data_IF_966465437049
#
_entry.id   IF_966465437049
#
_cell.length_a   1.000
_cell.length_b   1.000
_cell.length_c   1.000
_cell.angle_alpha   90.00
_cell.angle_beta   90.00
_cell.angle_gamma   90.00
#
_symmetry.space_group_name_H-M   'P 1'
#
loop_
_entity.id
_entity.type
_entity.pdbx_description
1 polymer ?
#
# COMPACT_ATOMS: atom_id res chain seq x y z
N UNK A 1 -52.63 8.01 -44.40
CA UNK A 1 -52.84 7.08 -43.69
C UNK A 1 -51.45 6.17 -43.64
N UNK A 2 -50.73 6.78 -42.46
CA UNK A 2 -49.23 7.21 -42.77
C UNK A 2 -48.83 5.70 -41.21
N UNK A 3 -48.92 4.58 -41.36
CA UNK A 3 -48.18 4.26 -40.04
C UNK A 3 -46.96 4.42 -39.69
N UNK A 4 -46.74 4.65 -38.58
CA UNK A 4 -45.37 4.73 -37.62
C UNK A 4 -44.99 3.54 -37.06
N UNK A 5 -44.22 3.28 -37.10
CA UNK A 5 -43.72 2.04 -36.71
C UNK A 5 -42.50 2.43 -35.80
N UNK A 6 -43.09 2.33 -34.25
CA UNK A 6 -42.10 2.53 -32.86
C UNK A 6 -41.30 1.44 -32.57
N UNK A 7 -39.81 1.37 -32.97
CA UNK A 7 -39.37 0.58 -32.24
C UNK A 7 -38.70 0.82 -30.97
N UNK A 8 -39.40 0.29 -29.78
CA UNK A 8 -38.80 -0.17 -28.77
C UNK A 8 -37.17 -0.77 -28.35
N UNK A 9 -36.46 0.09 -28.38
CA UNK A 9 -34.52 -0.65 -28.18
C UNK A 9 -34.96 -1.34 -26.35
N UNK A 10 -34.77 -2.35 -26.70
CA UNK A 10 -34.62 -3.13 -25.65
C UNK A 10 -33.24 -3.14 -24.66
N UNK A 11 -32.99 -2.09 -23.96
CA UNK A 11 -31.51 -1.95 -23.29
C UNK A 11 -31.58 -3.08 -21.94
N UNK A 12 -30.87 -4.52 -22.74
CA UNK A 12 -30.62 -5.11 -22.33
C UNK A 12 -29.50 -5.30 -21.18
N UNK A 13 -29.82 -4.55 -20.10
CA UNK A 13 -28.74 -4.73 -18.51
C UNK A 13 -28.11 -6.21 -18.35
N UNK A 14 -26.45 -6.46 -19.21
CA UNK A 14 -26.14 -7.29 -18.34
C UNK A 14 -25.79 -7.40 -17.18
N UNK A 15 -26.35 -8.07 -16.04
CA UNK A 15 -26.00 -8.18 -14.71
C UNK A 15 -24.39 -8.84 -14.42
N UNK A 16 -22.98 -8.57 -14.71
CA UNK A 16 -21.99 -9.30 -14.45
C UNK A 16 -22.14 -9.71 -12.87
N UNK A 17 -22.66 -10.77 -12.79
CA UNK A 17 -22.73 -11.42 -11.28
C UNK A 17 -21.00 -11.50 -11.55
N UNK A 18 -20.90 -11.13 -9.54
CA UNK A 18 -19.79 -11.09 -9.19
C UNK A 18 -19.33 -12.77 -8.76
N UNK A 19 -17.87 -13.08 -10.02
CA UNK A 19 -17.61 -14.39 -9.57
C UNK A 19 -16.96 -14.32 -8.35
N UNK A 20 -17.63 -14.42 -7.28
CA UNK A 20 -17.64 -14.97 -6.02
C UNK A 20 -15.87 -15.55 -5.71
N UNK A 21 -14.99 -15.05 -5.47
CA UNK A 21 -13.79 -15.41 -4.81
C UNK A 21 -14.45 -16.51 -3.70
N UNK A 22 -14.42 -17.91 -3.65
CA UNK A 22 -15.10 -18.56 -2.45
C UNK A 22 -14.41 -18.03 -1.34
N UNK A 23 -14.81 -18.00 -0.04
CA UNK A 23 -14.35 -17.27 0.97
C UNK A 23 -13.25 -18.44 1.54
N UNK A 24 -11.93 -17.97 1.71
CA UNK A 24 -10.51 -18.61 2.34
C UNK A 24 -10.64 -19.41 3.05
N UNK A 25 -10.73 -20.76 3.02
CA UNK A 25 -11.16 -21.30 4.62
C UNK A 25 -9.70 -21.46 5.29
N UNK A 26 -10.16 -20.59 6.16
CA UNK A 26 -9.76 -20.86 7.45
C UNK A 26 -9.82 -22.70 7.94
N UNK A 27 -9.40 -23.09 8.58
CA UNK A 27 -9.01 -24.19 9.35
C UNK A 27 -10.91 -24.41 9.33
N UNK A 28 -11.85 -25.50 9.29
CA UNK A 28 -13.03 -25.50 9.72
C UNK A 28 -12.97 -25.75 11.35
N UNK A 29 -12.41 -25.57 12.13
CA UNK A 29 -12.55 -26.12 13.49
C UNK A 29 -12.07 -24.79 14.04
N UNK A 30 -10.88 -23.71 13.01
CA UNK A 30 -10.69 -22.44 13.99
C UNK A 30 -12.06 -21.47 14.28
N UNK A 31 -12.26 -21.07 15.43
CA UNK A 31 -13.12 -20.31 16.04
C UNK A 31 -11.98 -18.72 16.40
N UNK A 32 -12.22 -17.98 15.69
CA UNK A 32 -12.33 -16.27 16.31
C UNK A 32 -12.03 -15.92 17.29
N UNK A 33 -11.78 -15.36 17.97
CA UNK A 33 -11.96 -14.68 19.17
C UNK A 33 -12.87 -13.38 19.50
N UNK A 34 -13.69 -13.38 19.86
CA UNK A 34 -15.44 -12.53 19.86
C UNK A 34 -14.85 -11.08 20.91
N UNK A 35 -15.48 -9.94 20.27
CA UNK A 35 -15.59 -9.05 21.32
C UNK A 35 -16.78 -9.51 22.18
N UNK A 36 -17.06 -8.09 22.74
CA UNK A 36 -18.05 -8.12 24.31
C UNK A 36 -19.54 -7.97 23.34
N UNK A 37 -19.18 -7.61 21.92
CA UNK A 37 -20.83 -6.97 21.14
C UNK A 37 -20.79 -8.43 20.07
N UNK A 38 -20.03 -9.55 20.26
CA UNK A 38 -20.08 -10.60 19.41
C UNK A 38 -19.58 -10.77 17.95
N UNK A 39 -18.81 -9.64 17.44
CA UNK A 39 -17.96 -9.31 16.43
C UNK A 39 -16.40 -10.30 16.40
N UNK A 40 -16.22 -10.93 15.27
CA UNK A 40 -14.95 -11.29 15.26
C UNK A 40 -13.88 -9.68 15.80
N UNK A 41 -13.07 -10.50 17.10
CA UNK A 41 -11.72 -9.38 17.57
C UNK A 41 -10.40 -9.66 16.81
N UNK A 42 -10.64 -8.08 15.74
CA UNK A 42 -9.40 -7.83 15.13
C UNK A 42 -8.40 -7.21 16.09
N UNK A 43 -8.92 -6.29 17.60
CA UNK A 43 -7.71 -5.75 18.20
C UNK A 43 -6.41 -5.97 18.37
N UNK A 44 -5.41 -5.03 18.69
CA UNK A 44 -4.22 -5.00 18.52
C UNK A 44 -3.33 -4.70 17.69
N UNK A 45 -1.98 -5.28 17.51
CA UNK A 45 -1.04 -4.42 17.14
C UNK A 45 -0.41 -5.72 15.84
N UNK A 46 -0.59 -5.31 14.57
CA UNK A 46 -0.24 -5.81 13.38
C UNK A 46 0.79 -5.20 12.92
N UNK A 47 1.18 -6.46 12.39
CA UNK A 47 2.95 -6.28 10.95
C UNK A 47 2.56 -6.55 9.66
N UNK A 48 2.46 -5.79 8.44
CA UNK A 48 2.46 -6.90 7.15
C UNK A 48 3.74 -7.07 6.82
N UNK A 49 5.16 -6.70 7.73
CA UNK A 49 6.60 -7.10 7.16
C UNK A 49 6.22 -8.16 6.29
N UNK A 50 6.79 -8.61 4.86
CA UNK A 50 7.25 -9.84 3.94
C UNK A 50 8.10 -9.45 3.31
N UNK A 51 9.17 -10.65 3.16
CA UNK A 51 10.51 -10.77 1.80
C UNK A 51 9.50 -10.99 0.35
N UNK A 52 8.31 -11.20 0.57
CA UNK A 52 7.05 -11.25 -1.07
C UNK A 52 7.12 -10.07 -1.74
N UNK A 53 7.91 -10.10 -3.00
CA UNK A 53 7.11 -9.14 -3.97
C UNK A 53 5.96 -8.77 -4.10
N UNK A 54 5.77 -7.46 -4.48
CA UNK A 54 4.07 -6.84 -4.71
C UNK A 54 3.64 -7.69 -6.03
N UNK A 55 4.34 -7.73 -7.01
CA UNK A 55 3.86 -8.38 -8.34
C UNK A 55 5.05 -9.74 -8.29
N UNK A 56 4.39 -10.45 -9.09
CA UNK A 56 5.60 -11.73 -9.14
C UNK A 56 6.16 -11.57 -10.42
N UNK A 57 7.66 -12.40 -10.32
CA UNK A 57 8.84 -12.08 -11.38
C UNK A 57 8.22 -12.47 -12.24
N UNK A 58 8.34 -12.61 -13.61
CA UNK A 58 8.15 -13.24 -14.85
C UNK A 58 8.93 -14.75 -14.99
N UNK A 59 8.00 -15.98 -15.41
CA UNK A 59 8.53 -17.30 -15.27
C UNK A 59 8.60 -17.88 -14.11
N UNK A 60 8.05 -16.95 -12.69
CA UNK A 60 7.98 -18.00 -11.84
C UNK A 60 6.09 -18.47 -11.53
N UNK A 61 6.21 -19.23 -11.01
CA UNK A 61 5.10 -19.85 -10.11
C UNK A 61 4.33 -19.38 -9.31
N UNK A 62 3.48 -19.61 -8.67
CA UNK A 62 2.59 -19.00 -7.84
C UNK A 62 3.04 -19.09 -6.09
N UNK A 63 3.56 -20.32 -6.11
CA UNK A 63 4.22 -21.10 -5.13
C UNK A 63 5.65 -21.08 -5.22
N UNK A 64 6.71 -20.48 -4.06
CA UNK A 64 7.88 -20.98 -4.01
C UNK A 64 7.54 -22.45 -3.54
N UNK A 65 9.65 -23.10 -3.87
CA UNK A 65 9.37 -24.29 -3.36
C UNK A 65 10.18 -24.02 -2.46
N UNK A 66 10.29 -25.09 -1.01
CA UNK A 66 10.82 -25.03 0.40
C UNK A 66 12.61 -24.38 0.14
N UNK A 67 12.80 -25.21 -1.07
CA UNK A 67 14.17 -24.65 -1.08
C UNK A 67 14.76 -22.99 -1.55
N UNK A 68 13.77 -22.27 -2.34
CA UNK A 68 13.83 -21.31 -2.99
C UNK A 68 13.47 -20.23 -1.71
N UNK A 69 12.75 -20.57 -0.36
CA UNK A 69 11.94 -20.49 0.54
C UNK A 69 12.97 -20.21 1.62
N UNK A 70 14.27 -21.35 2.18
CA UNK A 70 14.97 -21.53 2.79
C UNK A 70 16.24 -20.40 2.16
N UNK A 71 16.21 -20.34 0.66
CA UNK A 71 17.73 -19.24 0.32
C UNK A 71 17.12 -17.83 1.08
N UNK A 72 15.88 -17.66 0.31
CA UNK A 72 15.57 -16.08 0.43
C UNK A 72 15.38 -15.17 1.77
N UNK A 73 14.56 -16.71 2.81
CA UNK A 73 14.41 -16.70 4.44
C UNK A 73 16.10 -16.53 4.53
N UNK A 74 17.11 -17.29 4.75
CA UNK A 74 18.55 -17.27 4.82
C UNK A 74 19.31 -16.49 4.43
N UNK A 75 19.10 -15.65 2.99
CA UNK A 75 19.56 -14.45 2.52
C UNK A 75 19.59 -13.30 3.22
N UNK A 76 18.36 -13.08 3.65
CA UNK A 76 17.51 -11.90 4.21
C UNK A 76 18.47 -11.89 6.13
N UNK A 77 18.58 -13.05 6.59
CA UNK A 77 18.92 -13.35 7.97
C UNK A 77 20.45 -13.08 8.36
N UNK A 78 21.04 -13.31 6.95
CA UNK A 78 22.83 -13.28 6.92
C UNK A 78 22.45 -11.62 6.81
N UNK A 79 22.01 -10.89 5.57
CA UNK A 79 21.90 -9.82 5.65
C UNK A 79 21.92 -8.57 6.74
N UNK A 80 20.46 -9.21 7.44
CA UNK A 80 20.30 -8.10 8.59
C UNK A 80 21.61 -8.70 10.12
N UNK A 81 22.20 -9.78 9.81
CA UNK A 81 23.12 -10.28 10.74
C UNK A 81 24.39 -9.46 9.99
N UNK A 82 25.00 -9.36 8.80
CA UNK A 82 26.10 -8.43 8.79
C UNK A 82 26.12 -6.91 8.65
N UNK A 83 24.70 -6.40 8.64
CA UNK A 83 24.20 -5.25 8.92
C UNK A 83 24.17 -4.19 9.46
N UNK A 84 23.74 -5.26 10.78
CA UNK A 84 23.38 -4.48 11.89
C UNK A 84 25.06 -4.25 12.99
N UNK A 85 25.96 -4.50 12.29
CA UNK A 85 27.19 -4.79 13.11
C UNK A 85 27.60 -3.55 12.94
N UNK A 86 28.32 -2.82 14.61
CA UNK A 86 28.47 -1.18 14.49
C UNK A 86 29.29 -0.53 13.49
N UNK A 87 28.89 0.89 13.01
CA UNK A 87 29.71 1.06 11.92
C UNK A 87 31.04 1.36 12.44
N UNK A 88 32.16 1.60 11.89
CA UNK A 88 33.31 1.92 11.87
C UNK A 88 33.67 3.25 12.36
N UNK A 89 33.60 3.90 13.66
CA UNK A 89 34.10 5.17 13.89
C UNK A 89 35.56 5.50 12.79
N UNK A 90 36.32 5.10 12.83
CA UNK A 90 37.59 5.41 11.97
C UNK A 90 37.51 5.21 10.60
N UNK A 91 36.46 5.02 9.97
CA UNK A 91 36.43 5.16 8.49
C UNK A 91 36.92 6.15 7.95
N UNK A 92 37.60 6.74 6.93
CA UNK A 92 37.76 8.15 6.45
C UNK A 92 36.35 8.10 5.51
N UNK A 93 35.78 9.34 5.17
CA UNK A 93 34.92 9.67 4.24
C UNK A 93 35.22 9.09 3.35
N UNK A 94 33.78 8.67 2.54
CA UNK A 94 33.67 8.01 1.18
C UNK A 94 34.56 9.27 -0.19
N UNK A 95 34.92 8.55 -1.25
CA UNK A 95 35.61 9.69 -2.16
C UNK A 95 34.13 10.35 -2.35
N UNK A 96 34.43 11.88 -2.96
CA UNK A 96 33.31 12.88 -3.60
C UNK A 96 32.27 12.17 -4.12
N UNK A 97 32.75 11.34 -5.41
CA UNK A 97 31.67 10.47 -6.31
C UNK A 97 31.20 9.39 -5.87
N UNK A 98 32.00 8.97 -4.23
CA UNK A 98 31.52 7.59 -3.54
C UNK A 98 30.15 7.59 -3.32
N UNK A 99 29.30 6.38 -2.97
CA UNK A 99 28.51 5.98 -2.75
C UNK A 99 28.78 5.86 -1.02
N UNK A 100 27.72 6.59 -0.35
CA UNK A 100 27.95 6.47 1.25
C UNK A 100 27.56 5.42 1.54
N UNK A 101 26.84 4.11 0.73
CA UNK A 101 26.73 3.23 0.49
C UNK A 101 25.10 2.90 1.41
N UNK A 102 25.16 1.99 2.43
CA UNK A 102 24.16 1.86 3.08
C UNK A 102 23.38 3.60 3.96
N UNK A 103 22.52 4.20 3.78
CA UNK A 103 22.19 5.02 5.24
C UNK A 103 21.70 4.66 6.50
N UNK A 104 21.89 3.74 6.35
CA UNK A 104 21.65 2.79 8.03
C UNK A 104 21.72 1.61 8.05
N UNK A 105 22.28 1.07 9.46
CA UNK A 105 22.02 -0.18 9.86
C UNK A 105 21.15 -0.81 9.29
N UNK A 106 20.95 -1.82 9.13
CA UNK A 106 20.34 -3.03 8.74
C UNK A 106 18.63 -3.41 9.80
N UNK A 107 19.56 -3.54 11.44
CA UNK A 107 18.29 -3.02 12.09
C UNK A 107 17.48 -2.25 12.37
N UNK A 108 17.62 -1.39 11.61
CA UNK A 108 16.59 0.02 11.16
C UNK A 108 15.63 -0.62 10.09
N UNK A 109 15.85 -1.30 9.28
CA UNK A 109 15.20 -1.78 8.31
C UNK A 109 13.71 -2.70 8.78
N UNK A 110 12.95 -2.53 8.72
CA UNK A 110 11.79 -3.80 8.49
C UNK A 110 11.24 -4.25 7.41
N UNK A 111 11.77 -5.37 6.68
CA UNK A 111 11.76 -5.80 5.43
C UNK A 111 10.50 -6.91 5.59
N UNK A 112 10.53 -7.41 6.89
CA UNK A 112 10.30 -8.90 7.00
C UNK A 112 11.49 -9.59 7.28
N UNK A 113 11.32 -10.88 7.62
CA UNK A 113 11.95 -12.12 7.57
C UNK A 113 11.42 -13.33 7.11
N UNK A 114 10.43 -13.20 6.62
CA UNK A 114 9.78 -14.20 6.22
C UNK A 114 8.89 -14.09 4.67
N UNK A 115 8.98 -15.22 4.20
CA UNK A 115 8.02 -15.31 2.63
C UNK A 115 6.35 -15.21 3.60
N UNK A 116 5.54 -14.33 2.65
CA UNK A 116 4.28 -14.39 3.12
C UNK A 116 3.59 -15.64 2.55
N UNK A 117 2.94 -16.29 3.86
CA UNK A 117 2.76 -17.81 3.99
C UNK A 117 0.60 -17.53 3.56
N UNK A 118 0.03 -18.29 2.71
CA UNK A 118 -1.47 -18.19 2.92
C UNK A 118 -1.97 -19.66 2.73
N UNK A 119 -2.53 -20.25 3.65
CA UNK A 119 -3.25 -21.45 3.50
C UNK A 119 -1.69 -22.63 3.45
N UNK A 120 -0.89 -22.57 4.44
CA UNK A 120 0.35 -22.86 4.02
C UNK A 120 1.56 -22.89 2.82
N UNK A 121 0.79 -22.22 1.82
CA UNK A 121 1.82 -22.06 0.79
C UNK A 121 2.42 -20.44 0.41
N UNK A 122 4.07 -21.01 0.61
CA UNK A 122 4.65 -19.50 0.01
C UNK A 122 4.39 -18.87 -1.21
N UNK A 123 3.76 -17.75 -1.11
CA UNK A 123 3.65 -17.09 -2.03
C UNK A 123 4.99 -15.98 -2.53
N UNK A 124 4.66 -16.72 -4.33
CA UNK A 124 5.98 -15.77 -5.21
C UNK A 124 5.58 -14.37 -5.41
N UNK A 125 4.13 -13.87 -4.84
CA UNK A 125 3.70 -12.24 -4.89
C UNK A 125 2.60 -12.21 -4.11
N UNK A 126 2.30 -11.11 -3.84
CA UNK A 126 1.50 -10.58 -3.21
C UNK A 126 -0.09 -9.83 -3.46
N UNK A 127 0.02 -10.03 -5.06
CA UNK A 127 -1.09 -9.87 -6.14
C UNK A 127 -1.39 -11.83 -6.36
N UNK A 128 -2.36 -11.95 -6.41
CA UNK A 128 -2.93 -13.45 -6.79
C UNK A 128 -3.73 -13.14 -8.04
N UNK A 129 -4.44 -11.94 -8.36
CA UNK A 129 -4.80 -11.93 -9.41
C UNK A 129 -4.88 -10.94 -10.06
N UNK A 130 -4.86 -11.01 -11.01
CA UNK A 130 -5.14 -12.05 -12.19
C UNK A 130 -3.87 -13.16 -11.74
N UNK A 131 -4.09 -13.99 -12.19
CA UNK A 131 -3.22 -15.38 -11.72
C UNK A 131 -1.71 -15.53 -12.42
N UNK A 132 -1.49 -14.53 -13.34
CA UNK A 132 0.14 -13.72 -13.54
C UNK A 132 0.80 -13.16 -12.26
N UNK A 133 -0.44 -12.66 -11.27
CA UNK A 133 0.32 -12.01 -9.73
C UNK A 133 0.73 -10.69 -10.32
N UNK A 134 -0.01 -10.30 -11.58
CA UNK A 134 0.62 -8.51 -11.76
C UNK A 134 -0.36 -7.87 -11.53
N UNK A 135 -0.13 -6.11 -11.89
CA UNK A 135 -0.80 -5.54 -11.84
C UNK A 135 -1.57 -5.48 -13.74
N UNK A 136 -2.88 -5.53 -13.77
CA UNK A 136 -3.35 -5.49 -15.26
C UNK A 136 -2.92 -4.30 -15.85
N UNK A 137 -2.67 -5.01 -17.57
CA UNK A 137 -2.22 -3.29 -18.18
C UNK A 137 -3.81 -2.24 -18.33
N UNK A 138 -2.68 -1.11 -18.47
CA UNK A 138 -3.85 -0.28 -18.31
C UNK A 138 -4.52 0.10 -19.39
N UNK A 139 -5.77 0.66 -19.29
CA UNK A 139 -6.76 1.28 -20.20
C UNK A 139 -6.15 1.88 -21.21
N UNK A 140 -6.33 2.39 -22.50
CA UNK A 140 -6.47 4.23 -23.44
C UNK A 140 -5.84 5.22 -22.16
N UNK A 141 -7.45 5.12 -21.71
CA UNK A 141 -7.68 6.45 -20.41
C UNK A 141 -6.82 6.45 -19.75
N UNK A 142 -6.89 5.11 -18.94
CA UNK A 142 -5.34 5.34 -17.44
C UNK A 142 -4.03 5.46 -17.84
N UNK A 143 -3.64 5.08 -19.37
CA UNK A 143 -2.90 5.12 -19.90
C UNK A 143 -2.20 6.61 -20.32
N UNK A 144 -3.40 7.46 -20.88
CA UNK A 144 -3.34 8.57 -20.76
C UNK A 144 -3.04 9.25 -19.63
N UNK A 145 -3.79 9.25 -18.76
CA UNK A 145 -3.77 9.77 -17.43
C UNK A 145 -2.52 9.71 -16.51
N UNK A 146 -1.77 8.26 -16.72
CA UNK A 146 -0.11 8.27 -16.56
C UNK A 146 0.64 9.24 -17.13
N UNK A 147 0.60 9.61 -18.45
CA UNK A 147 1.22 10.36 -19.74
C UNK A 147 1.29 11.61 -19.34
N UNK A 148 -0.14 12.46 -18.94
CA UNK A 148 -0.56 13.53 -18.90
C UNK A 148 0.55 14.11 -17.15
N UNK A 149 0.40 13.14 -16.59
CA UNK A 149 1.24 13.34 -15.12
C UNK A 149 2.78 13.75 -15.17
N UNK A 150 3.23 12.53 -16.52
CA UNK A 150 4.57 12.67 -16.43
C UNK A 150 5.14 13.77 -17.39
N UNK A 151 4.20 14.23 -18.26
CA UNK A 151 4.37 15.59 -19.42
C UNK A 151 4.11 16.66 -18.75
N UNK A 152 3.59 16.39 -17.28
CA UNK A 152 3.79 17.76 -16.51
C UNK A 152 4.28 17.91 -15.77
N UNK A 153 5.10 16.65 -14.87
CA UNK A 153 6.49 16.59 -14.42
C UNK A 153 7.78 17.32 -15.17
N UNK A 154 7.65 17.20 -16.42
CA UNK A 154 8.97 16.93 -17.36
C UNK A 154 9.23 18.25 -17.93
N UNK A 155 8.33 19.31 -17.25
CA UNK A 155 8.40 20.52 -17.71
C UNK A 155 9.00 21.21 -16.65
N UNK A 156 9.38 20.89 -15.72
CA UNK A 156 10.27 21.40 -14.52
C UNK A 156 11.06 20.65 -13.93
N UNK A 157 12.26 20.89 -13.23
CA UNK A 157 12.79 20.23 -12.39
C UNK A 157 12.54 19.71 -11.40
N UNK A 158 13.05 18.29 -10.41
CA UNK A 158 12.38 17.51 -9.49
C UNK A 158 11.83 18.30 -8.41
N UNK A 159 12.18 19.67 -8.27
CA UNK A 159 11.61 20.66 -6.62
C UNK A 159 11.25 21.40 -7.59
N UNK A 160 10.78 21.94 -8.40
CA UNK A 160 10.93 23.76 -9.18
C UNK A 160 9.62 24.14 -9.03
N UNK A 161 8.45 22.89 -8.64
CA UNK A 161 7.51 23.55 -9.09
C UNK A 161 6.62 23.09 -7.99
N UNK A 162 5.46 23.67 -7.11
CA UNK A 162 4.71 23.17 -5.84
C UNK A 162 3.91 22.09 -6.04
N UNK A 163 3.67 22.24 -7.10
CA UNK A 163 2.48 20.37 -7.29
C UNK A 163 3.74 19.36 -7.44
N UNK A 164 4.90 19.28 -7.72
CA UNK A 164 5.59 18.33 -7.76
C UNK A 164 6.26 18.26 -6.24
N UNK A 165 5.89 18.76 -5.13
CA UNK A 165 6.09 18.46 -3.88
C UNK A 165 5.90 17.22 -3.33
N UNK A 166 6.41 16.17 -2.58
CA UNK A 166 5.88 15.20 -2.43
C UNK A 166 4.80 14.94 -1.52
N UNK A 167 3.87 14.39 -1.90
CA UNK A 167 2.52 14.36 -1.08
C UNK A 167 3.02 13.75 0.98
N UNK A 168 4.44 12.69 0.51
CA UNK A 168 5.01 12.75 1.60
C UNK A 168 5.71 13.58 2.40
N UNK A 169 6.52 14.61 1.64
CA UNK A 169 6.75 15.28 2.35
C UNK A 169 6.16 16.65 2.71
N UNK A 170 4.93 16.81 2.02
CA UNK A 170 3.51 17.94 2.68
C UNK A 170 3.31 16.98 3.68
N UNK A 171 3.27 16.02 4.35
CA UNK A 171 2.50 15.35 5.63
C UNK A 171 1.47 15.05 5.50
N UNK A 172 1.19 14.62 4.16
CA UNK A 172 -0.45 14.62 3.64
C UNK A 172 -0.76 12.47 3.29
N UNK A 173 -0.01 12.25 2.50
CA UNK A 173 -0.30 10.95 2.40
C UNK A 173 1.51 10.22 2.74
N UNK A 174 1.48 9.14 3.01
CA UNK A 174 3.06 8.12 3.04
C UNK A 174 2.78 6.93 2.02
N UNK A 175 3.85 7.42 1.55
CA UNK A 175 3.95 5.69 0.66
C UNK A 175 5.01 4.99 0.67
N UNK A 176 6.39 5.37 1.54
CA UNK A 176 7.84 4.74 1.75
C UNK A 176 8.45 4.10 0.68
N UNK A 177 8.51 2.96 0.58
CA UNK A 177 8.90 1.83 -0.62
C UNK A 177 7.80 1.35 -0.57
N UNK A 178 6.80 1.70 -0.07
CA UNK A 178 5.23 0.15 -0.50
C UNK A 178 5.01 0.85 -2.18
N UNK A 179 4.20 -0.15 -2.61
CA UNK A 179 3.70 -0.24 -3.74
C UNK A 179 2.26 0.18 -4.11
N UNK A 180 1.40 1.06 -3.01
CA UNK A 180 0.23 1.41 -3.15
C UNK A 180 0.06 3.19 -2.47
N UNK A 181 -0.27 2.90 -0.72
CA UNK A 181 -0.04 2.97 0.45
C UNK A 181 0.37 2.33 1.27
N UNK A 182 0.54 3.26 2.50
CA UNK A 182 0.68 2.17 4.06
C UNK A 182 -0.87 2.18 4.74
N UNK A 183 -1.98 3.38 3.99
CA UNK A 183 -2.96 3.01 4.77
C UNK A 183 -4.16 3.23 3.47
N UNK A 184 -3.74 3.41 2.11
CA UNK A 184 -4.87 3.62 1.05
C UNK A 184 -5.06 2.25 0.81
N UNK A 185 -6.21 1.78 0.12
CA UNK A 185 -6.15 0.52 -0.66
C UNK A 185 -5.80 0.38 -1.90
N UNK A 186 -4.53 -0.40 -1.86
CA UNK A 186 -4.46 -1.77 -0.91
C UNK A 186 -3.51 -1.44 -0.43
N UNK A 187 -3.72 -1.81 1.14
CA UNK A 187 -2.26 -1.70 2.37
C UNK A 187 -1.65 -2.53 1.72
N UNK A 188 -0.54 -2.11 1.63
CA UNK A 188 0.64 -2.84 1.28
C UNK A 188 2.14 -2.57 1.95
N UNK A 189 2.73 -3.29 2.30
CA UNK A 189 4.25 -3.33 3.04
C UNK A 189 5.23 -2.29 2.22
N UNK A 190 5.60 -0.79 3.48
CA UNK A 190 6.49 -0.17 2.99
C UNK A 190 7.76 -0.71 2.24
N UNK A 191 8.48 -1.80 3.21
CA UNK A 191 9.77 -2.23 2.85
C UNK A 191 10.93 -1.57 3.26
N UNK A 192 10.52 -0.72 3.92
CA UNK A 192 11.55 -0.06 5.09
C UNK A 192 11.54 -0.34 6.11
N UNK A 193 10.58 0.77 6.72
CA UNK A 193 10.45 0.41 7.88
C UNK A 193 9.07 0.63 8.70
N UNK A 194 8.70 0.23 9.46
CA UNK A 194 7.32 0.62 10.21
C UNK A 194 6.33 0.61 9.99
N UNK A 195 6.20 -1.41 9.25
CA UNK A 195 5.22 -1.74 8.73
C UNK A 195 3.94 -2.23 9.50
N UNK A 196 3.83 -1.82 10.92
CA UNK A 196 3.05 -1.95 12.20
C UNK A 196 1.98 -1.02 12.04
N UNK A 197 0.65 -1.62 12.33
CA UNK A 197 -0.35 -1.10 12.22
C UNK A 197 -1.10 -1.48 13.77
N UNK A 198 -2.37 -0.30 14.49
CA UNK A 198 -2.99 -0.71 15.25
C UNK A 198 -4.54 -0.81 15.01
N UNK A 199 -4.97 -1.96 15.18
CA UNK A 199 -6.41 -1.91 15.27
C UNK A 199 -7.52 -1.53 16.50
N UNK A 200 -8.42 -0.41 16.50
CA UNK A 200 -9.34 -0.60 17.78
C UNK A 200 -10.26 -0.41 17.36
N UNK A 201 -11.31 -1.74 17.72
CA UNK A 201 -12.60 -1.81 17.60
C UNK A 201 -13.64 -0.97 18.01
N UNK A 202 -15.15 -0.71 18.08
CA UNK A 202 -16.36 -0.45 19.07
C UNK A 202 -17.00 -1.23 18.05
N UNK A 203 -18.41 -1.10 18.48
CA UNK A 203 -19.88 -1.84 17.92
C UNK A 203 -20.18 -0.86 16.51
N UNK A 204 -19.76 -0.04 16.74
CA UNK A 204 -20.06 1.03 15.22
C UNK A 204 -18.61 0.98 14.30
N UNK A 205 -17.53 0.79 14.81
CA UNK A 205 -16.44 1.42 13.86
C UNK A 205 -15.54 0.23 14.18
N UNK A 206 -13.96 0.11 13.19
CA UNK A 206 -12.79 -0.19 13.08
C UNK A 206 -11.88 0.91 12.44
N UNK A 207 -11.00 1.21 13.59
CA UNK A 207 -10.03 1.86 13.41
C UNK A 207 -8.84 1.22 13.03
N UNK A 208 -8.44 1.67 12.16
CA UNK A 208 -6.58 0.94 11.59
C UNK A 208 -5.66 2.19 11.61
N UNK A 209 -4.63 2.29 12.25
CA UNK A 209 -4.02 3.13 12.62
C UNK A 209 -2.45 2.53 12.17
N UNK A 210 -1.86 3.63 11.05
CA UNK A 210 -0.31 3.12 10.94
C UNK A 210 0.81 3.67 11.66
N UNK A 211 1.88 2.80 11.97
CA UNK A 211 3.13 3.12 13.11
C UNK A 211 3.64 3.99 12.02
N UNK A 212 3.47 4.43 10.46
CA UNK A 212 4.15 5.44 9.83
C UNK A 212 3.42 6.38 9.79
N UNK A 213 4.11 7.61 10.13
CA UNK A 213 3.26 9.00 9.55
C UNK A 213 2.27 9.54 11.54
N UNK A 214 1.15 9.35 10.44
CA UNK A 214 -0.43 9.18 11.66
C UNK A 214 -1.71 9.32 11.53
N UNK A 215 -1.51 8.37 10.24
CA UNK A 215 -2.79 8.41 9.34
C UNK A 215 -3.58 6.88 10.34
N UNK A 216 -4.90 7.41 10.52
CA UNK A 216 -6.16 6.17 10.86
C UNK A 216 -7.20 6.65 9.64
N UNK A 217 -7.35 5.18 9.27
CA UNK A 217 -8.57 4.68 8.99
C UNK A 217 -9.70 4.23 9.89
N UNK A 218 -10.46 5.06 9.29
CA UNK A 218 -11.95 4.91 9.98
C UNK A 218 -12.94 4.18 9.06
N UNK A 219 -13.19 2.49 9.49
CA UNK A 219 -14.29 1.99 9.11
C UNK A 219 -15.21 2.24 9.55
N UNK A 220 -16.44 2.54 8.79
CA UNK A 220 -17.70 2.63 9.75
C UNK A 220 -18.73 1.23 9.53
N UNK A 221 -19.37 1.01 10.26
CA UNK A 221 -19.90 -0.40 10.45
C UNK A 221 -21.50 -0.61 10.45
N UNK A 222 -22.37 -0.92 9.90
CA UNK A 222 -23.53 -1.31 9.34
C UNK A 222 -24.30 -0.87 7.91
N UNK A 223 -25.46 0.28 7.76
CA UNK A 223 -25.90 0.78 6.71
C UNK A 223 -25.24 1.51 5.97
N UNK A 224 -24.53 1.48 4.92
CA UNK A 224 -23.77 2.71 4.37
C UNK A 224 -24.31 4.23 4.19
N UNK A 225 -24.34 5.24 5.18
CA UNK A 225 -24.53 6.38 4.30
C UNK A 225 -23.31 7.02 3.88
N UNK A 226 -23.13 6.77 2.36
CA UNK A 226 -21.97 7.43 1.74
C UNK A 226 -21.76 8.72 1.59
N UNK A 227 -21.07 9.17 1.60
CA UNK A 227 -20.61 10.52 1.46
C UNK A 227 -20.95 10.93 -0.13
N UNK A 228 -21.37 12.08 -0.27
CA UNK A 228 -21.35 12.83 -1.58
C UNK A 228 -19.99 12.64 -2.30
N UNK A 229 -20.45 12.06 -4.10
CA UNK A 229 -19.25 12.10 -4.64
C UNK A 229 -17.83 12.56 -5.13
N UNK A 230 -18.57 14.35 -4.20
CA UNK A 230 -17.57 15.42 -4.31
C UNK A 230 -16.47 15.70 -3.63
N UNK A 231 -16.97 14.53 -2.43
CA UNK A 231 -16.14 14.89 -1.34
C UNK A 231 -15.52 13.59 -1.09
N UNK A 232 -13.95 14.09 -1.26
CA UNK A 232 -13.22 13.05 -1.58
C UNK A 232 -11.70 12.75 -0.58
N UNK A 233 -11.87 12.15 0.35
CA UNK A 233 -10.65 11.97 1.52
C UNK A 233 -9.50 11.18 0.71
N UNK A 234 -8.93 11.40 1.46
CA UNK A 234 -7.11 10.96 0.87
C UNK A 234 -7.27 9.09 0.83
N UNK A 235 -7.74 8.50 1.54
CA UNK A 235 -7.82 7.42 1.92
C UNK A 235 -9.34 7.06 1.52
N UNK A 236 -10.73 7.76 1.22
CA UNK A 236 -11.69 7.72 0.45
C UNK A 236 -12.62 7.12 1.61
N UNK A 237 -13.92 6.57 1.33
CA UNK A 237 -15.22 6.71 1.84
C UNK A 237 -15.51 5.17 2.35
N UNK A 238 -14.67 4.76 3.89
CA UNK A 238 -14.93 3.28 3.93
C UNK A 238 -16.11 2.87 4.71
N UNK A 239 -16.96 1.86 4.19
CA UNK A 239 -17.75 0.97 4.74
C UNK A 239 -17.51 -0.53 5.43
N UNK A 240 -17.94 -1.12 6.23
CA UNK A 240 -18.16 -2.54 6.50
C UNK A 240 -19.03 -3.00 6.99
N UNK A 241 -19.12 -4.29 7.14
CA UNK A 241 -19.78 -5.15 7.30
C UNK A 241 -19.61 -6.65 8.15
N UNK A 242 -19.40 -7.20 9.01
CA UNK A 242 -19.29 -9.05 9.04
C UNK A 242 -19.62 -9.61 8.00
N UNK A 243 -18.95 -10.72 7.50
CA UNK A 243 -19.69 -11.93 7.01
C UNK A 243 -18.60 -13.08 7.59
N UNK A 244 -19.96 -13.36 8.61
CA UNK A 244 -18.84 -15.07 9.41
C UNK A 244 -17.93 -14.38 10.58
N UNK A 245 -16.41 -14.61 10.38
CA UNK A 245 -15.23 -14.18 10.78
C UNK A 245 -14.31 -13.20 9.90
N UNK A 246 -14.99 -12.49 8.78
CA UNK A 246 -14.33 -11.40 7.75
C UNK A 246 -14.93 -10.25 8.20
N UNK A 247 -14.07 -8.98 7.92
CA UNK A 247 -15.12 -7.88 7.94
C UNK A 247 -14.56 -7.07 6.26
N UNK A 248 -15.61 -7.48 5.90
CA UNK A 248 -15.84 -6.81 4.51
C UNK A 248 -15.66 -5.38 4.36
N UNK A 249 -14.95 -4.67 3.56
CA UNK A 249 -15.00 -3.31 3.43
C UNK A 249 -15.26 -2.56 2.19
N UNK A 250 -15.93 -1.73 2.13
CA UNK A 250 -15.97 -1.47 0.82
C UNK A 250 -15.55 0.08 0.74
N UNK A 251 -14.53 0.52 0.00
CA UNK A 251 -14.52 1.82 -0.05
C UNK A 251 -14.24 3.05 -1.45
N UNK A 252 -14.88 3.87 -1.23
CA UNK A 252 -14.92 4.54 -2.60
C UNK A 252 -14.35 6.02 -2.24
N UNK A 253 -14.36 7.47 -3.05
CA UNK A 253 -14.36 8.45 -3.30
C UNK A 253 -12.74 8.73 -2.46
N UNK A 254 -11.92 8.08 -3.20
CA UNK A 254 -10.86 7.85 -3.06
C UNK A 254 -9.66 9.07 -3.77
N UNK A 255 -9.37 10.02 -2.75
CA UNK A 255 -8.63 10.68 -3.72
C UNK A 255 -8.23 10.78 -4.78
N UNK A 256 -8.17 11.37 -6.07
CA UNK A 256 -7.70 10.60 -7.19
C UNK A 256 -6.06 11.08 -6.91
N UNK A 257 -5.24 11.71 -6.69
CA UNK A 257 -3.89 12.22 -6.37
C UNK A 257 -3.46 10.96 -5.39
N UNK A 258 -4.35 10.40 -5.12
CA UNK A 258 -3.65 9.07 -3.89
C UNK A 258 -2.69 8.00 -4.41
N UNK A 259 -3.10 8.09 -5.87
CA UNK A 259 -2.31 6.79 -6.55
C UNK A 259 -1.31 7.15 -7.14
N UNK A 260 -0.86 8.32 -7.47
CA UNK A 260 0.23 9.05 -8.02
C UNK A 260 1.47 9.22 -7.16
N UNK A 261 2.24 8.39 -6.59
CA UNK A 261 3.40 7.97 -6.03
C UNK A 261 4.49 9.09 -7.14
N UNK A 262 5.04 10.16 -6.92
CA UNK A 262 5.86 10.70 -8.04
C UNK A 262 6.96 10.14 -8.17
N UNK A 263 7.66 9.26 -7.64
CA UNK A 263 9.02 8.51 -7.55
C UNK A 263 8.57 6.92 -8.44
N UNK A 264 7.54 6.46 -8.94
CA UNK A 264 7.37 5.31 -9.05
C UNK A 264 5.57 4.82 -9.66
N UNK A 265 5.23 5.39 -10.05
CA UNK A 265 3.90 5.41 -10.92
C UNK A 265 3.44 3.91 -10.34
N UNK A 266 3.25 3.47 -9.45
CA UNK A 266 2.60 2.18 -9.11
C UNK A 266 1.39 1.57 -8.89
N UNK A 267 0.49 2.50 -8.56
CA UNK A 267 -0.78 2.33 -9.05
C UNK A 267 -1.46 3.68 -9.31
N UNK A 268 -1.73 3.79 -10.33
CA UNK A 268 -2.58 5.00 -11.21
C UNK A 268 -4.14 4.37 -10.80
N UNK A 269 -4.90 5.39 -10.31
CA UNK A 269 -6.49 5.25 -10.37
C UNK A 269 -7.19 6.51 -11.30
N UNK A 270 -8.42 6.18 -11.35
CA UNK A 270 -9.38 7.12 -11.92
C UNK A 270 -10.20 7.33 -10.65
N UNK A 271 -11.31 8.80 -10.78
CA UNK A 271 -12.64 8.72 -9.68
C UNK A 271 -13.24 7.56 -9.25
N UNK A 272 -13.12 7.01 -10.46
CA UNK A 272 -14.26 6.06 -10.37
C UNK A 272 -13.64 4.53 -9.63
N UNK A 273 -12.44 4.81 -9.14
CA UNK A 273 -11.85 3.66 -7.46
C UNK A 273 -12.84 3.27 -6.55
N UNK A 274 -13.23 1.60 -7.07
CA UNK A 274 -13.42 0.78 -5.91
C UNK A 274 -12.52 0.04 -5.14
N UNK A 275 -12.17 -0.02 -3.95
CA UNK A 275 -11.85 -1.09 -3.21
C UNK A 275 -12.77 -2.06 -2.26
N UNK A 276 -12.67 -3.44 -2.82
CA UNK A 276 -13.03 -4.42 -1.71
C UNK A 276 -12.22 -5.39 -0.94
N UNK A 277 -12.00 -4.49 0.49
CA UNK A 277 -10.91 -5.42 1.13
C UNK A 277 -11.52 -6.25 2.31
N UNK A 278 -11.33 -7.54 2.62
CA UNK A 278 -11.54 -8.29 3.48
C UNK A 278 -10.61 -9.18 4.74
N UNK A 279 -10.68 -8.31 5.76
CA UNK A 279 -10.01 -8.75 6.92
C UNK A 279 -10.36 -10.06 7.85
N UNK A 280 -9.55 -11.00 7.73
CA UNK A 280 -10.21 -12.35 7.88
C UNK A 280 -9.08 -12.69 9.29
N UNK A 281 -9.54 -12.93 10.79
CA UNK A 281 -9.14 -13.94 11.34
C UNK A 281 -8.66 -15.21 11.58
N UNK A 282 -7.41 -15.25 10.59
CA UNK A 282 -7.38 -16.77 9.97
C UNK A 282 -6.96 -17.70 11.15
N UNK A 283 -6.23 -16.96 12.35
CA UNK A 283 -5.58 -17.68 13.46
C UNK A 283 -5.42 -16.89 14.36
N UNK A 284 -4.84 -17.55 15.51
CA UNK A 284 -4.40 -16.59 16.87
C UNK A 284 -3.23 -15.50 16.57
N UNK A 285 -2.69 -15.74 15.68
CA UNK A 285 -1.44 -15.09 15.08
C UNK A 285 -1.20 -13.64 13.89
N UNK A 286 -2.60 -14.37 12.95
CA UNK A 286 -2.67 -13.74 11.62
C UNK A 286 -4.12 -13.30 11.68
N UNK A 287 -3.80 -11.90 10.87
CA UNK A 287 -5.23 -11.48 9.79
C UNK A 287 -4.95 -11.58 8.36
N UNK A 288 -5.35 -12.43 7.67
CA UNK A 288 -5.35 -12.34 6.58
C UNK A 288 -5.99 -11.46 5.49
N UNK A 289 -5.39 -9.69 5.22
CA UNK A 289 -6.10 -9.00 4.97
C UNK A 289 -6.11 -9.32 2.82
N UNK A 290 -7.18 -9.61 2.46
CA UNK A 290 -7.28 -9.30 0.74
C UNK A 290 -8.02 -8.44 0.16
N UNK A 291 -7.88 -8.14 -0.65
CA UNK A 291 -7.80 -6.86 -1.86
C UNK A 291 -8.84 -6.88 -3.02
N UNK A 292 -9.30 -6.42 -3.37
CA UNK A 292 -9.51 -6.24 -4.92
C UNK A 292 -10.03 -4.51 -5.44
N UNK A 293 -9.23 -4.54 -6.33
CA UNK A 293 -9.39 -3.17 -7.33
C UNK A 293 -9.99 -3.37 -8.31
N UNK A 294 -11.47 -2.17 -8.17
CA UNK A 294 -12.57 -2.29 -9.11
C UNK A 294 -12.16 -0.93 -9.70
N UNK A 295 -11.38 -0.35 -10.78
CA UNK A 295 -11.60 0.77 -11.36
C UNK A 295 -11.46 0.37 -13.49
N UNK A 296 -12.56 0.40 -14.38
CA UNK A 296 -12.53 -0.10 -15.15
C UNK A 296 -12.00 0.72 -16.08
N UNK A 297 -12.07 2.36 -15.45
CA UNK A 297 -11.17 3.11 -16.81
C UNK A 297 -9.61 3.48 -16.38
N UNK A 298 -9.11 2.73 -15.37
CA UNK A 298 -8.05 2.75 -14.76
C UNK A 298 -6.95 1.14 -15.47
N UNK A 299 -7.63 -0.15 -15.70
CA UNK A 299 -7.38 -1.02 -15.95
C UNK A 299 -8.33 -1.85 -16.29
N UNK A 300 -7.17 -2.84 -17.16
CA UNK A 300 -8.34 -3.87 -18.27
C UNK A 300 -9.47 -4.89 -17.47
N UNK A 301 -9.19 -5.17 -15.92
CA UNK A 301 -9.98 -6.01 -15.72
C UNK A 301 -10.00 -5.43 -14.28
N UNK A 302 -10.34 -6.14 -13.00
CA UNK A 302 -10.24 -6.23 -11.18
C UNK A 302 -8.88 -6.73 -11.03
N UNK A 303 -8.55 -7.07 -10.10
CA UNK A 303 -6.79 -6.89 -9.84
C UNK A 303 -7.38 -6.95 -7.94
N UNK A 304 -6.33 -7.92 -8.05
CA UNK A 304 -6.24 -8.45 -6.12
C UNK A 304 -5.01 -8.89 -5.69
N UNK A 305 -4.89 -8.83 -3.91
CA UNK A 305 -3.84 -9.59 -3.47
C UNK A 305 -4.54 -10.36 -2.22
N UNK A 306 -3.87 -10.80 -1.76
CA UNK A 306 -2.93 -11.36 0.05
C UNK A 306 -2.34 -10.51 0.56
N UNK A 307 -2.17 -10.40 1.40
CA UNK A 307 -1.23 -9.86 2.23
C UNK A 307 -1.26 -10.20 3.95
N UNK A 308 -1.03 -11.45 4.29
CA UNK A 308 -1.16 -11.47 5.84
C UNK A 308 -0.04 -11.09 6.58
N UNK A 309 -0.85 -10.26 7.53
CA UNK A 309 -0.84 -9.50 9.09
C UNK A 309 -0.18 -10.34 9.99
N UNK A 310 0.48 -9.96 10.41
CA UNK A 310 1.12 -11.52 11.90
C UNK A 310 1.07 -10.44 12.94
N UNK A 311 1.20 -10.86 14.20
CA UNK A 311 0.56 -10.48 15.35
C UNK A 311 1.97 -9.81 15.53
N UNK A 312 1.93 -8.51 16.50
CA UNK A 312 3.12 -7.57 16.51
C UNK A 312 2.88 -7.50 18.22
N UNK A 313 3.26 -7.95 19.01
CA UNK A 313 3.30 -7.81 20.69
C UNK A 313 4.32 -7.11 21.23
N UNK A 314 4.33 -5.61 20.14
CA UNK A 314 4.85 -4.68 21.46
C UNK A 314 4.30 -3.31 20.88
N UNK A 315 4.53 -2.17 21.43
CA UNK A 315 4.17 -1.24 21.53
C UNK A 315 4.37 -0.19 20.27
N UNK A 316 3.30 0.39 19.30
CA UNK A 316 3.28 1.39 18.27
C UNK A 316 3.86 2.45 19.18
N UNK A 317 4.99 2.67 18.72
CA UNK A 317 5.89 3.91 19.03
C UNK A 317 4.86 5.46 17.43
N UNK A 318 5.09 6.57 18.10
CA UNK A 318 4.17 7.70 17.81
C UNK A 318 5.96 7.96 16.17
N UNK A 319 5.39 8.26 15.16
CA UNK A 319 6.60 8.89 14.27
C UNK A 319 6.24 10.37 13.55
N UNK A 320 7.62 10.91 14.25
CA UNK A 320 7.70 12.52 14.57
C UNK A 320 8.21 12.73 13.32
N UNK A 321 7.79 12.88 12.06
CA UNK A 321 8.77 13.31 11.03
C UNK A 321 8.81 14.47 10.84
N UNK A 322 8.43 16.01 11.16
CA UNK A 322 9.13 17.16 11.48
C UNK A 322 9.87 17.90 12.65
N UNK A 323 9.56 17.29 13.75
CA UNK A 323 10.33 17.43 14.64
C UNK A 323 12.04 17.41 14.79
N UNK A 324 12.48 18.67 15.26
CA UNK A 324 14.20 18.74 14.75
C UNK A 324 14.39 18.73 13.12
N UNK A 325 13.50 19.02 12.06
CA UNK A 325 13.97 19.17 10.81
C UNK A 325 14.69 20.52 10.37
N UNK A 326 15.51 20.43 10.70
CA UNK A 326 17.05 21.74 10.24
C UNK A 326 17.09 21.50 8.38
N UNK A 327 16.38 20.72 8.12
CA UNK A 327 16.55 20.72 6.68
C UNK A 327 16.41 21.50 5.87
N UNK A 328 15.23 22.22 5.80
CA UNK A 328 15.34 23.78 4.97
C UNK A 328 16.01 24.88 5.15
N UNK A 329 16.86 24.81 6.16
CA UNK A 329 17.66 25.91 6.37
C UNK A 329 19.04 25.46 5.94
N UNK A 330 19.15 24.14 6.06
CA UNK A 330 20.55 23.36 5.36
C UNK A 330 20.82 23.88 3.91
N UNK A 331 19.60 23.38 3.12
CA UNK A 331 19.15 23.53 1.84
C UNK A 331 19.46 24.78 1.18
N UNK A 332 18.54 25.88 1.56
CA UNK A 332 18.76 27.11 1.68
C UNK A 332 20.30 28.15 1.92
N UNK A 333 20.93 27.39 2.66
CA UNK A 333 23.00 27.56 3.26
C UNK A 333 23.62 26.77 1.94
N UNK A 334 23.02 25.43 1.67
CA UNK A 334 23.85 25.08 0.09
C UNK A 334 23.57 25.88 -0.87
N UNK A 335 22.08 26.27 -1.11
CA UNK A 335 22.11 27.14 -2.39
C UNK A 335 23.12 28.73 -2.24
N UNK A 336 22.91 28.84 -1.01
CA UNK A 336 23.36 30.19 -1.47
C UNK A 336 25.11 30.15 -1.22
N UNK A 337 25.79 28.80 -1.05
CA UNK A 337 27.17 28.56 -1.30
C UNK A 337 27.30 28.20 -2.42
N UNK A 338 26.37 27.81 -3.61
CA UNK A 338 26.63 27.40 -5.23
C UNK A 338 26.85 28.89 -5.69
N UNK A 339 25.47 29.36 -5.14
CA UNK A 339 25.81 31.13 -5.78
C UNK A 339 27.24 31.70 -5.55
N UNK A 340 27.25 31.72 -4.47
CA UNK A 340 28.92 32.39 -4.07
C UNK A 340 30.02 31.53 -5.03
N UNK A 341 29.94 30.37 -5.33
CA UNK A 341 30.91 29.78 -5.94
C UNK A 341 30.91 30.28 -6.96
N UNK A 342 29.61 29.92 -8.07
CA UNK A 342 29.75 30.97 -9.53
C UNK A 342 29.70 32.06 -9.53
N UNK A 343 29.64 33.14 -8.63
CA UNK A 343 29.82 34.51 -8.12
C UNK A 343 31.52 34.62 -8.65
N UNK A 344 31.91 33.78 -8.00
CA UNK A 344 33.85 33.80 -8.10
C UNK A 344 34.42 32.74 -9.42
N UNK A 345 33.53 32.16 -9.08
CA UNK A 345 34.22 31.52 -11.23
C UNK A 345 34.36 32.30 -12.22
N UNK A 346 33.19 33.03 -11.94
CA UNK A 346 32.79 34.04 -13.52
C UNK A 346 33.36 35.47 -13.15
N UNK A 347 34.86 34.95 -12.14
CA UNK A 347 35.43 36.46 -12.78
C UNK A 347 37.36 35.98 -12.97
#
# INVERSE_FOLDING_TARGET
MIARASISGLVLCLALAPTGLEAQRSDPDWQAPRTAWGHPDLQGNWSNATLTPFERRRGLGPVYTQAEVDELEGRERSTVQTGSDASNPERGPPPVTGSIGRSYNQIYYDRGDRVARVDGEARTSLITFPSDGRIPELTPEGARRKQDYHEFRSRFGEFDHPELRPLAERCIVFYGSSSASVMGPPMTPTRGYNNNFMIVQDVDHVLIMSEMIHDVRIVRLGEPKRLPVRIRPWFGDSWGHWEGNTLVVETTNIHPSHGMREQTDKIVHSEDLRAIERFTRADDDTILYTFEIHDPRTYTQVWGGEVPWRKYDQQIFEYACHEGNYALANVLSGARYEERVEAQGSR
#
